data_IF_805776716141
#
_entry.id   IF_805776716141
#
_cell.length_a   1.000
_cell.length_b   1.000
_cell.length_c   1.000
_cell.angle_alpha   90.00
_cell.angle_beta   90.00
_cell.angle_gamma   90.00
#
_symmetry.space_group_name_H-M   'P 1'
#
loop_
_entity.id
_entity.type
_entity.pdbx_description
1 polymer ?
#
# COMPACT_ATOMS: atom_id res chain seq x y z
N UNK A 1 -18.49 14.19 -84.34
CA UNK A 1 -18.57 13.02 -83.84
C UNK A 1 -17.83 12.51 -82.60
N UNK A 2 -15.94 12.91 -83.10
CA UNK A 2 -14.84 12.54 -82.12
C UNK A 2 -15.09 14.15 -81.14
N UNK A 3 -15.63 15.27 -80.73
CA UNK A 3 -15.58 16.17 -80.14
C UNK A 3 -16.84 15.63 -79.04
N UNK A 4 -17.89 14.98 -79.46
CA UNK A 4 -18.88 14.55 -78.20
C UNK A 4 -18.16 13.40 -77.59
N UNK A 5 -17.37 12.31 -78.30
CA UNK A 5 -16.70 11.35 -77.61
C UNK A 5 -16.08 12.14 -76.59
N UNK A 6 -15.05 12.79 -77.29
CA UNK A 6 -14.21 13.41 -75.83
C UNK A 6 -14.71 13.83 -74.57
N UNK A 7 -15.73 14.76 -75.10
CA UNK A 7 -16.60 15.13 -73.93
C UNK A 7 -16.92 14.31 -72.71
N UNK A 8 -17.43 13.30 -73.56
CA UNK A 8 -18.06 12.14 -72.89
C UNK A 8 -17.37 11.51 -71.64
N UNK A 9 -15.65 11.57 -71.99
CA UNK A 9 -14.82 10.72 -71.81
C UNK A 9 -14.24 11.70 -70.19
N UNK A 10 -14.31 13.10 -70.59
CA UNK A 10 -14.03 13.96 -69.73
C UNK A 10 -14.84 14.06 -68.60
N UNK A 11 -15.71 14.16 -68.58
CA UNK A 11 -17.32 14.14 -67.94
C UNK A 11 -16.89 12.47 -66.88
N UNK A 12 -16.06 11.94 -67.28
CA UNK A 12 -16.38 10.17 -66.65
C UNK A 12 -15.05 10.30 -65.73
N UNK A 13 -13.90 10.88 -66.35
CA UNK A 13 -12.99 11.10 -65.53
C UNK A 13 -13.03 12.44 -64.20
N UNK A 14 -13.80 13.32 -64.52
CA UNK A 14 -14.46 13.78 -63.29
C UNK A 14 -14.67 13.23 -62.51
N UNK A 15 -16.21 12.60 -62.73
CA UNK A 15 -16.63 11.46 -61.99
C UNK A 15 -15.94 10.97 -60.99
N UNK A 16 -15.31 10.12 -62.06
CA UNK A 16 -13.76 9.28 -61.51
C UNK A 16 -13.45 10.00 -60.04
N UNK A 17 -13.07 11.05 -60.85
CA UNK A 17 -11.72 11.73 -60.32
C UNK A 17 -12.21 12.09 -58.39
N UNK A 18 -13.75 12.62 -58.69
CA UNK A 18 -14.48 13.14 -57.39
C UNK A 18 -14.50 11.81 -56.51
N UNK A 19 -15.12 10.95 -57.22
CA UNK A 19 -15.21 9.50 -56.43
C UNK A 19 -13.82 9.37 -55.78
N UNK A 20 -12.70 9.31 -56.05
CA UNK A 20 -11.43 9.13 -55.68
C UNK A 20 -11.35 10.12 -54.65
N UNK A 21 -11.49 11.39 -54.85
CA UNK A 21 -11.35 12.38 -53.59
C UNK A 21 -12.22 11.90 -52.38
N UNK A 22 -13.64 11.63 -52.68
CA UNK A 22 -14.52 10.91 -51.32
C UNK A 22 -13.77 10.00 -51.07
N UNK A 23 -13.38 8.72 -51.56
CA UNK A 23 -12.98 7.77 -50.87
C UNK A 23 -12.17 8.04 -50.16
N UNK A 24 -11.00 8.72 -50.48
CA UNK A 24 -9.96 9.09 -49.65
C UNK A 24 -9.91 9.68 -48.56
N UNK A 25 -10.59 10.82 -48.89
CA UNK A 25 -11.76 11.97 -47.50
C UNK A 25 -12.95 10.83 -46.24
N UNK A 26 -13.04 9.65 -46.77
CA UNK A 26 -13.72 8.55 -45.63
C UNK A 26 -12.78 8.03 -45.50
N UNK A 27 -11.51 7.78 -45.87
CA UNK A 27 -10.32 6.84 -45.28
C UNK A 27 -9.82 7.55 -44.51
N UNK A 28 -9.79 8.95 -44.42
CA UNK A 28 -8.82 9.83 -43.51
C UNK A 28 -9.98 10.02 -42.14
N UNK A 29 -10.91 10.59 -42.70
CA UNK A 29 -11.92 10.56 -41.56
C UNK A 29 -11.57 9.14 -40.49
N UNK A 30 -12.12 7.88 -40.81
CA UNK A 30 -11.98 6.57 -40.57
C UNK A 30 -10.45 6.33 -39.72
N UNK A 31 -9.11 6.84 -40.17
CA UNK A 31 -8.19 6.72 -39.81
C UNK A 31 -8.18 8.09 -38.61
N UNK A 32 -8.34 9.12 -38.65
CA UNK A 32 -8.70 9.94 -37.54
C UNK A 32 -9.52 9.56 -36.64
N UNK A 33 -10.51 8.74 -36.40
CA UNK A 33 -11.29 8.64 -35.36
C UNK A 33 -10.72 6.57 -34.76
N UNK A 34 -9.82 6.07 -35.56
CA UNK A 34 -9.60 5.32 -34.94
C UNK A 34 -8.31 5.76 -33.91
N UNK A 35 -7.68 6.99 -34.97
CA UNK A 35 -6.46 7.23 -33.66
C UNK A 35 -7.02 8.37 -32.17
N UNK A 36 -8.09 8.41 -32.46
CA UNK A 36 -8.74 9.51 -31.54
C UNK A 36 -9.27 8.38 -30.48
N UNK A 37 -10.08 7.26 -30.49
CA UNK A 37 -10.36 6.33 -29.48
C UNK A 37 -9.00 5.36 -28.70
N UNK A 38 -8.09 5.38 -29.55
CA UNK A 38 -6.74 4.87 -29.25
C UNK A 38 -6.09 6.30 -28.21
N UNK A 39 -6.12 7.10 -28.77
CA UNK A 39 -5.84 8.60 -27.76
C UNK A 39 -6.35 8.41 -26.62
N UNK A 40 -7.52 8.54 -26.74
CA UNK A 40 -8.88 8.11 -25.39
C UNK A 40 -8.40 7.15 -24.06
N UNK A 41 -8.26 5.82 -25.19
CA UNK A 41 -7.94 4.76 -24.21
C UNK A 41 -6.70 5.02 -23.77
N UNK A 42 -5.32 5.05 -24.15
CA UNK A 42 -4.01 5.67 -23.75
C UNK A 42 -4.37 6.51 -22.50
N UNK A 43 -4.57 7.98 -22.85
CA UNK A 43 -5.17 8.75 -21.76
C UNK A 43 -6.18 8.21 -20.28
N UNK A 44 -7.03 7.46 -20.61
CA UNK A 44 -7.31 6.35 -19.77
C UNK A 44 -6.50 5.81 -18.73
N UNK A 45 -5.49 4.50 -19.12
CA UNK A 45 -4.92 3.78 -19.13
C UNK A 45 -3.90 4.45 -18.26
N UNK A 46 -3.38 5.32 -18.71
CA UNK A 46 -2.40 6.37 -17.92
C UNK A 46 -3.48 7.27 -16.47
N UNK A 47 -3.91 7.74 -16.26
CA UNK A 47 -4.79 7.99 -15.26
C UNK A 47 -4.93 7.49 -14.36
N UNK A 48 -5.16 5.83 -14.83
CA UNK A 48 -5.49 4.83 -13.86
C UNK A 48 -4.13 4.30 -12.83
N UNK A 49 -2.76 4.32 -14.18
CA UNK A 49 -1.42 3.66 -13.08
C UNK A 49 -1.50 5.32 -12.88
N UNK A 50 -1.11 6.60 -12.81
CA UNK A 50 -0.92 7.09 -12.20
C UNK A 50 -1.40 7.33 -10.65
N UNK A 51 -3.52 6.90 -10.47
CA UNK A 51 -4.02 7.07 -9.90
C UNK A 51 -3.13 5.74 -8.56
N UNK A 52 -2.88 4.78 -9.37
CA UNK A 52 -2.31 3.33 -8.46
C UNK A 52 -1.31 3.91 -7.96
N UNK A 53 0.37 4.50 -8.56
CA UNK A 53 1.02 5.50 -8.15
C UNK A 53 0.88 5.97 -7.00
N UNK A 54 0.21 7.09 -6.76
CA UNK A 54 -0.25 7.56 -5.91
C UNK A 54 -1.06 6.70 -4.75
N UNK A 55 -2.05 6.14 -4.94
CA UNK A 55 -1.90 5.25 -3.89
C UNK A 55 -1.11 4.52 -3.20
N UNK A 56 0.11 3.45 -3.94
CA UNK A 56 1.46 3.02 -3.39
C UNK A 56 2.02 3.30 -2.57
N UNK A 57 2.09 5.33 -3.18
CA UNK A 57 3.41 6.47 -2.66
C UNK A 57 2.71 6.53 -1.24
N UNK A 58 1.68 6.65 -0.93
CA UNK A 58 0.58 6.70 0.15
C UNK A 58 0.64 5.97 1.29
N UNK A 59 0.93 4.48 0.47
CA UNK A 59 1.41 3.25 1.27
C UNK A 59 2.67 3.30 1.49
N UNK A 60 3.54 3.18 0.75
CA UNK A 60 4.82 3.53 1.71
C UNK A 60 5.09 4.51 2.77
N UNK A 61 4.60 5.29 2.38
CA UNK A 61 5.01 6.56 3.30
C UNK A 61 4.23 6.06 4.85
N UNK A 62 3.34 5.31 4.65
CA UNK A 62 2.70 4.75 6.22
C UNK A 62 3.40 3.82 6.65
N UNK A 63 4.52 2.80 5.53
CA UNK A 63 5.22 1.80 6.22
C UNK A 63 6.37 2.49 6.83
N UNK A 64 7.29 3.58 6.27
CA UNK A 64 7.85 4.30 6.73
C UNK A 64 7.84 5.32 8.65
N UNK A 65 6.76 5.29 8.45
CA UNK A 65 6.51 6.01 9.64
C UNK A 65 6.08 4.88 10.66
N UNK A 66 5.76 3.69 10.43
CA UNK A 66 6.28 2.14 11.44
C UNK A 66 7.21 1.86 11.21
N UNK A 67 8.02 1.74 10.16
CA UNK A 67 9.38 0.92 10.34
C UNK A 67 10.58 1.69 11.67
N UNK A 68 10.01 2.92 12.06
CA UNK A 68 10.87 2.92 13.16
C UNK A 68 10.83 2.58 14.11
N UNK A 69 9.51 2.01 15.11
CA UNK A 69 8.78 1.61 15.52
C UNK A 69 9.28 -0.23 15.30
N UNK A 70 8.71 -0.64 14.55
CA UNK A 70 8.98 -1.88 13.85
C UNK A 70 10.59 -2.50 14.11
N UNK A 71 11.23 -1.68 13.78
CA UNK A 71 13.07 -2.05 13.65
C UNK A 71 13.22 -1.64 15.69
N UNK A 72 12.86 -0.93 15.94
CA UNK A 72 12.64 -1.25 18.14
C UNK A 72 12.22 -2.03 18.46
N UNK A 73 11.12 -2.54 18.35
CA UNK A 73 10.52 -3.66 19.19
C UNK A 73 10.85 -4.73 18.69
N UNK A 74 11.06 -4.96 17.29
CA UNK A 74 12.20 -6.26 16.65
C UNK A 74 13.63 -6.46 17.47
N UNK A 75 14.07 -5.20 17.85
CA UNK A 75 15.00 -5.49 18.53
C UNK A 75 14.86 -5.43 20.03
N UNK A 76 13.72 -5.17 20.88
CA UNK A 76 13.45 -5.42 22.06
C UNK A 76 13.56 -6.90 22.13
N UNK A 77 12.52 -7.79 21.44
CA UNK A 77 12.19 -8.93 21.55
C UNK A 77 13.68 -9.84 21.27
N UNK A 78 14.53 -9.39 19.95
CA UNK A 78 15.57 -9.93 20.23
C UNK A 78 16.68 -10.07 21.63
N UNK A 79 16.70 -8.94 22.13
CA UNK A 79 17.43 -8.46 23.27
C UNK A 79 16.76 -9.49 24.43
N UNK A 80 16.11 -9.69 24.34
CA UNK A 80 14.55 -10.02 25.90
C UNK A 80 15.09 -11.43 25.71
N UNK A 81 14.61 -12.39 24.50
CA UNK A 81 14.75 -13.73 24.64
C UNK A 81 16.46 -14.23 24.76
N UNK A 82 17.48 -13.09 24.12
CA UNK A 82 18.12 -13.50 24.08
C UNK A 82 19.09 -13.65 25.67
N UNK A 83 18.32 -12.24 26.53
CA UNK A 83 19.05 -11.89 27.95
C UNK A 83 17.93 -12.28 29.33
N UNK A 84 17.49 -12.34 29.24
CA UNK A 84 15.98 -12.25 30.16
C UNK A 84 15.41 -13.52 30.13
N UNK A 85 15.10 -14.20 29.21
CA UNK A 85 14.28 -15.15 28.97
C UNK A 85 14.53 -16.82 29.25
N UNK A 86 14.00 -17.30 30.29
CA UNK A 86 14.36 -18.58 30.83
C UNK A 86 14.08 -19.77 30.11
N UNK A 87 14.81 -20.70 30.00
CA UNK A 87 14.60 -22.33 28.79
C UNK A 87 13.26 -22.38 28.77
N UNK A 88 12.56 -22.24 29.97
CA UNK A 88 11.02 -22.84 30.35
C UNK A 88 10.08 -21.97 30.45
N UNK A 89 10.52 -20.89 29.19
CA UNK A 89 9.10 -19.96 28.71
C UNK A 89 9.69 -19.88 26.95
N UNK A 90 8.50 -19.89 26.11
CA UNK A 90 8.32 -19.79 24.93
C UNK A 90 9.09 -18.39 24.43
N UNK A 91 10.06 -18.52 23.54
CA UNK A 91 10.62 -17.24 22.80
C UNK A 91 9.47 -16.41 22.55
N UNK A 92 9.55 -14.57 22.75
CA UNK A 92 8.92 -13.53 22.05
C UNK A 92 9.11 -13.73 20.35
N UNK A 93 8.09 -13.63 19.95
CA UNK A 93 7.95 -13.42 18.34
C UNK A 93 7.65 -11.94 17.93
N UNK A 94 7.91 -11.17 16.97
CA UNK A 94 8.14 -10.08 16.64
C UNK A 94 7.08 -10.41 15.45
N UNK A 95 5.96 -9.99 14.73
CA UNK A 95 4.97 -10.45 13.49
C UNK A 95 5.50 -9.02 13.45
N UNK A 96 5.28 -8.61 11.58
CA UNK A 96 5.69 -7.25 10.81
C UNK A 96 4.46 -7.75 9.40
N UNK A 97 3.21 -6.94 9.63
CA UNK A 97 2.02 -6.95 8.62
C UNK A 97 2.06 -5.44 8.15
N UNK A 98 3.14 -4.48 8.60
CA UNK A 98 3.12 -3.21 8.20
C UNK A 98 2.29 -3.33 6.59
N UNK A 99 3.29 -3.92 5.75
CA UNK A 99 2.25 -3.77 4.11
C UNK A 99 1.50 -3.90 4.15
N UNK A 100 1.01 -4.97 4.87
CA UNK A 100 -0.49 -5.59 4.20
C UNK A 100 -1.43 -5.04 4.84
N UNK A 101 -1.25 -4.95 6.12
CA UNK A 101 -2.12 -4.08 7.25
C UNK A 101 -2.33 -3.37 8.00
N UNK A 102 -0.65 -2.73 7.80
CA UNK A 102 -0.34 -1.27 8.75
C UNK A 102 -0.40 -1.52 9.98
N UNK A 103 0.03 -3.09 10.56
CA UNK A 103 0.25 -3.22 12.29
C UNK A 103 1.65 -4.16 12.51
N UNK A 104 1.95 -3.92 13.24
CA UNK A 104 2.91 -5.21 13.95
C UNK A 104 2.89 -5.64 14.98
N UNK A 105 2.92 -6.80 15.74
CA UNK A 105 2.70 -7.09 17.20
C UNK A 105 3.88 -7.76 17.84
N UNK A 106 3.87 -7.97 19.26
CA UNK A 106 4.84 -8.99 19.78
C UNK A 106 3.37 -10.47 20.74
N UNK A 107 4.12 -11.07 19.80
CA UNK A 107 3.13 -12.39 20.91
C UNK A 107 4.23 -13.64 21.60
N UNK A 108 3.71 -14.47 22.51
CA UNK A 108 4.78 -15.66 22.82
C UNK A 108 4.81 -16.42 21.25
N UNK A 109 5.94 -17.19 21.29
CA UNK A 109 5.79 -18.19 19.86
C UNK A 109 5.19 -18.53 19.45
N UNK A 110 4.77 -19.80 20.53
CA UNK A 110 3.32 -20.48 21.03
C UNK A 110 2.13 -20.51 20.62
N UNK A 111 2.05 -19.36 20.85
CA UNK A 111 0.17 -18.23 20.72
C UNK A 111 -0.12 -18.30 19.51
N UNK A 112 -1.41 -17.96 19.28
CA UNK A 112 -2.25 -17.36 18.06
C UNK A 112 -1.64 -16.20 17.90
N UNK A 113 -2.09 -15.66 16.51
CA UNK A 113 -1.82 -14.62 16.14
C UNK A 113 -3.08 -13.70 17.20
N UNK A 114 -3.90 -13.91 17.40
CA UNK A 114 -5.31 -13.07 18.10
C UNK A 114 -5.13 -12.85 19.82
N UNK A 115 -3.59 -13.94 20.51
CA UNK A 115 -3.00 -13.40 21.45
C UNK A 115 -2.17 -13.30 21.87
N UNK A 116 -1.83 -11.73 21.27
CA UNK A 116 -0.79 -10.79 21.21
C UNK A 116 -0.71 -10.24 22.48
N UNK A 117 0.46 -10.07 22.94
CA UNK A 117 1.12 -9.26 24.87
C UNK A 117 0.96 -7.43 24.09
N UNK A 118 1.74 -7.07 22.73
CA UNK A 118 1.54 -5.89 22.24
C UNK A 118 1.08 -5.74 20.78
N UNK A 119 -0.09 -4.74 20.27
CA UNK A 119 0.05 -4.61 18.72
C UNK A 119 0.01 -3.00 18.74
N UNK A 120 0.89 -3.26 17.77
CA UNK A 120 0.85 -1.30 17.34
C UNK A 120 0.68 -1.44 15.52
N UNK A 121 -0.06 -0.42 15.79
CA UNK A 121 -1.54 -0.01 14.51
C UNK A 121 -1.48 1.82 14.45
N UNK A 122 -1.84 2.02 13.07
CA UNK A 122 -2.25 3.01 12.66
C UNK A 122 -3.94 2.65 12.59
N UNK A 123 -4.74 4.11 12.84
CA UNK A 123 -6.25 3.93 13.34
C UNK A 123 -6.42 4.54 11.59
N UNK A 124 -7.40 3.82 10.87
CA UNK A 124 -7.74 4.44 9.42
C UNK A 124 -8.29 3.37 8.20
N UNK A 125 -9.22 3.68 7.64
CA UNK A 125 -10.02 2.80 6.59
C UNK A 125 -9.03 2.59 5.22
N UNK A 126 -7.90 4.22 5.44
CA UNK A 126 -7.40 3.65 4.26
C UNK A 126 -5.84 4.73 4.46
N UNK A 127 -5.13 4.18 3.52
CA UNK A 127 -3.56 4.96 3.76
C UNK A 127 -3.83 6.42 4.19
N UNK A 128 -4.24 6.80 3.32
CA UNK A 128 -4.23 8.65 3.96
C UNK A 128 -4.62 8.94 5.00
N UNK A 129 -5.81 8.22 5.43
CA UNK A 129 -5.99 8.33 6.69
C UNK A 129 -5.14 7.70 7.94
N UNK A 130 -4.57 6.05 7.79
CA UNK A 130 -3.51 6.49 8.77
C UNK A 130 -2.34 7.31 8.30
N UNK A 131 -2.23 8.10 7.30
CA UNK A 131 -0.43 9.01 7.03
C UNK A 131 -0.68 10.45 8.15
N UNK A 132 -2.44 10.69 8.48
CA UNK A 132 -2.63 11.43 9.49
C UNK A 132 -2.83 11.13 10.83
N UNK A 133 -3.00 10.14 11.28
CA UNK A 133 -3.49 9.71 11.93
C UNK A 133 -2.28 9.29 13.39
N UNK A 134 -2.47 9.35 14.39
CA UNK A 134 -1.18 8.75 15.20
C UNK A 134 -1.48 7.37 15.64
N UNK A 135 0.09 7.29 16.15
CA UNK A 135 0.39 5.77 16.34
C UNK A 135 -0.39 5.05 17.40
N UNK A 136 -1.09 3.86 17.72
CA UNK A 136 -1.74 3.32 19.19
C UNK A 136 -0.46 2.12 19.20
N UNK A 137 -0.22 1.91 20.23
CA UNK A 137 0.13 1.00 20.93
C UNK A 137 -0.98 0.18 21.88
N UNK A 138 -1.48 -1.05 21.21
CA UNK A 138 -2.39 -1.46 22.49
C UNK A 138 -1.36 -2.53 23.60
N UNK A 139 -1.66 -2.70 24.78
CA UNK A 139 -0.88 -3.58 25.81
C UNK A 139 -1.94 -4.36 26.59
N UNK A 140 -1.63 -5.76 25.75
CA UNK A 140 -2.74 -7.09 26.67
C UNK A 140 -1.91 -7.76 27.47
N UNK A 141 -0.48 -7.15 28.31
CA UNK A 141 0.04 -8.00 29.40
C UNK A 141 -0.36 -8.13 30.65
N UNK A 142 -1.15 -7.33 30.66
CA UNK A 142 -2.29 -6.82 32.38
C UNK A 142 -3.14 -6.81 32.25
N UNK A 143 -3.71 -5.42 31.89
CA UNK A 143 -5.34 -4.40 31.08
C UNK A 143 -5.31 -4.01 30.04
N UNK A 144 -6.05 -4.05 29.78
CA UNK A 144 -6.06 -3.79 27.81
C UNK A 144 -5.94 -2.42 28.27
N UNK A 145 -4.81 -1.68 27.93
CA UNK A 145 -4.36 -0.61 27.76
C UNK A 145 -4.05 -0.29 26.21
N UNK A 146 -4.62 1.32 25.96
CA UNK A 146 -3.76 2.15 24.53
C UNK A 146 -3.09 2.72 24.51
N UNK A 147 -2.03 2.87 24.13
CA UNK A 147 -1.00 4.14 24.41
C UNK A 147 -1.02 4.94 23.05
N UNK A 148 -1.19 6.67 22.60
CA UNK A 148 -1.30 6.52 21.51
C UNK A 148 0.33 7.54 21.67
N UNK A 149 0.75 7.74 20.58
CA UNK A 149 2.29 7.83 20.42
C UNK A 149 2.19 8.61 18.86
N UNK A 150 2.87 9.86 18.57
CA UNK A 150 3.41 10.71 18.03
C UNK A 150 4.65 9.80 17.42
N UNK A 151 4.85 9.97 15.77
CA UNK A 151 5.48 9.36 14.55
C UNK A 151 7.31 9.18 15.41
N UNK A 152 7.35 10.19 16.46
CA UNK A 152 8.77 11.60 16.80
C UNK A 152 9.29 10.17 17.96
N UNK A 153 7.93 9.48 18.92
CA UNK A 153 7.57 9.04 19.86
C UNK A 153 8.52 7.77 20.10
N UNK A 154 9.47 7.17 19.04
CA UNK A 154 10.09 6.21 19.43
C UNK A 154 10.44 5.28 20.43
N UNK A 155 11.34 6.46 21.21
CA UNK A 155 11.70 5.68 22.28
C UNK A 155 11.30 5.73 23.74
N UNK A 156 10.08 7.06 24.26
CA UNK A 156 8.80 6.71 24.43
C UNK A 156 7.97 5.22 24.51
N UNK A 157 7.45 4.56 23.35
CA UNK A 157 6.94 3.54 22.70
C UNK A 157 8.11 2.59 23.43
N UNK A 158 9.25 2.26 23.28
CA UNK A 158 10.18 1.25 23.44
C UNK A 158 10.52 1.18 24.64
N UNK A 159 10.46 2.17 26.01
CA UNK A 159 11.10 2.48 27.48
C UNK A 159 9.46 2.23 27.65
N UNK A 160 7.91 1.98 27.07
CA UNK A 160 7.24 1.82 28.09
C UNK A 160 7.01 -0.33 27.96
N UNK A 161 7.12 -0.44 26.64
CA UNK A 161 6.78 -2.06 26.28
C UNK A 161 8.24 -2.45 26.65
N UNK A 162 9.51 -2.43 27.32
CA UNK A 162 10.60 -3.08 28.00
C UNK A 162 9.74 -2.52 29.43
N UNK A 163 9.55 -1.61 30.31
CA UNK A 163 8.72 -1.56 31.72
C UNK A 163 7.86 -2.67 31.78
N UNK A 164 6.93 -3.06 30.85
CA UNK A 164 5.60 -3.64 30.93
C UNK A 164 6.20 -5.42 30.89
N UNK A 165 7.35 -5.53 29.82
CA UNK A 165 7.72 -7.21 29.64
C UNK A 165 8.59 -7.11 31.22
N UNK A 166 9.18 -6.34 31.67
CA UNK A 166 9.74 -6.37 33.11
C UNK A 166 9.04 -7.14 33.92
N UNK A 167 7.61 -6.17 34.25
CA UNK A 167 6.84 -5.99 35.23
C UNK A 167 6.01 -7.64 35.15
N UNK A 168 6.02 -7.99 33.90
CA UNK A 168 5.28 -9.27 33.02
C UNK A 168 5.81 -10.72 33.36
N UNK A 169 7.47 -10.62 33.31
CA UNK A 169 8.72 -11.22 33.53
C UNK A 169 8.74 -11.64 35.25
N UNK A 170 8.56 -10.98 35.66
CA UNK A 170 8.58 -10.60 37.30
C UNK A 170 7.26 -11.34 37.80
N UNK A 171 6.59 -11.17 37.57
CA UNK A 171 5.17 -11.75 37.91
C UNK A 171 5.08 -13.16 38.42
N UNK A 172 5.36 -13.65 36.71
CA UNK A 172 5.72 -15.05 35.83
C UNK A 172 6.87 -15.60 36.74
N UNK A 173 7.89 -15.29 37.48
CA UNK A 173 8.71 -16.15 37.95
C UNK A 173 8.70 -16.18 39.26
N UNK A 174 7.87 -15.01 40.28
CA UNK A 174 7.00 -15.40 41.49
C UNK A 174 5.96 -16.14 41.16
N UNK A 175 5.46 -16.79 40.45
CA UNK A 175 4.48 -17.31 40.78
C UNK A 175 4.83 -18.91 40.32
N UNK A 176 5.91 -18.93 39.37
CA UNK A 176 6.37 -20.23 39.53
C UNK A 176 7.95 -20.36 40.63
N UNK A 177 7.60 -19.25 41.64
CA UNK A 177 8.35 -20.23 42.90
C UNK A 177 7.25 -20.81 44.11
#
# INVERSE_FOLDING_TARGET
QLKNQLRGIEERLKVFRDKIKEIKFKRREAKLAELEIQRRTREEARAVLDAQKRENEIKQQVVERLEKYSRNMKSIVFQVNKRYLTKKRSPLAFIDNIAESGECFIKNQDTPDNDYLFLLYIKGENASERLINDISLEDRTDTVETKVFNPKNVFEASDYIIDRLAILFDRERKEKK
#
